data_IF_486251146465
#
_entry.id   IF_486251146465
#
_cell.length_a   1.000
_cell.length_b   1.000
_cell.length_c   1.000
_cell.angle_alpha   90.00
_cell.angle_beta   90.00
_cell.angle_gamma   90.00
#
_symmetry.space_group_name_H-M   'P 1'
#
loop_
_entity.id
_entity.type
_entity.pdbx_description
1 polymer ?
#
# COMPACT_ATOMS: atom_id res chain seq x y z
N UNK A 1 4.59 -3.52 13.53
CA UNK A 1 4.07 -2.62 12.36
C UNK A 1 3.80 -3.50 11.23
N UNK A 2 4.86 -4.04 10.42
CA UNK A 2 4.98 -5.13 9.17
C UNK A 2 3.52 -6.28 9.03
N UNK A 3 3.64 -6.89 10.44
CA UNK A 3 2.59 -8.00 10.53
C UNK A 3 1.09 -7.22 10.62
N UNK A 4 1.57 -6.08 11.74
CA UNK A 4 -0.19 -5.43 12.18
C UNK A 4 -1.17 -4.80 10.79
N UNK A 5 -0.07 -4.06 9.78
CA UNK A 5 -0.62 -3.83 8.76
C UNK A 5 -1.11 -5.15 7.56
N UNK A 6 -0.39 -5.81 7.56
CA UNK A 6 -0.55 -7.07 6.86
C UNK A 6 -1.65 -8.13 7.34
N UNK A 7 -1.93 -8.11 9.21
CA UNK A 7 -3.06 -8.43 9.40
C UNK A 7 -4.97 -7.61 8.78
N UNK A 8 -4.04 -6.56 8.95
CA UNK A 8 -5.50 -5.40 8.74
C UNK A 8 -5.84 -5.85 7.36
N UNK A 9 -4.96 -5.86 6.22
CA UNK A 9 -5.01 -5.69 4.81
C UNK A 9 -5.73 -7.43 4.49
N UNK A 10 -5.14 -7.96 5.24
CA UNK A 10 -5.73 -9.95 5.02
C UNK A 10 -7.28 -9.44 5.77
N UNK A 11 -7.44 -8.82 6.99
CA UNK A 11 -9.02 -9.55 7.56
C UNK A 11 -9.80 -8.63 6.47
N UNK A 12 -9.75 -7.35 6.02
CA UNK A 12 -10.38 -6.98 4.78
C UNK A 12 -9.99 -7.13 3.69
N UNK A 13 -9.82 -8.25 3.41
CA UNK A 13 -9.52 -8.83 1.55
C UNK A 13 -8.90 -7.80 0.75
N UNK A 14 -8.27 -7.08 1.75
CA UNK A 14 -7.70 -5.30 0.73
C UNK A 14 -6.49 -6.31 -0.50
N UNK A 15 -6.99 -6.09 -1.90
CA UNK A 15 -5.58 -5.84 -2.59
C UNK A 15 -4.41 -4.82 -2.13
N UNK A 16 -3.26 -5.15 -1.69
CA UNK A 16 -2.01 -4.11 -1.16
C UNK A 16 -1.11 -4.23 -2.84
N UNK A 17 -0.84 -3.12 -2.94
CA UNK A 17 -0.02 -3.26 -4.08
C UNK A 17 1.69 -2.81 -2.94
N UNK A 18 2.55 -3.18 -3.45
CA UNK A 18 3.41 -2.49 -2.86
C UNK A 18 4.48 -1.35 -3.88
N UNK A 19 4.52 -0.38 -3.58
CA UNK A 19 5.38 0.78 -3.94
C UNK A 19 6.45 1.53 -3.85
N UNK A 20 7.47 1.24 -4.81
CA UNK A 20 8.94 2.29 -3.94
C UNK A 20 9.43 1.39 -2.81
N UNK A 21 9.09 0.39 -2.25
CA UNK A 21 9.89 -0.84 -0.88
C UNK A 21 9.99 -2.44 -1.32
N UNK A 22 11.09 -2.59 -0.66
CA UNK A 22 11.25 -3.95 -1.04
C UNK A 22 11.12 -4.63 0.55
N UNK A 23 9.82 -4.59 0.80
CA UNK A 23 9.71 -5.59 2.23
C UNK A 23 8.71 -7.13 1.89
N UNK A 24 9.74 -8.12 2.17
CA UNK A 24 8.99 -9.07 1.51
C UNK A 24 8.22 -9.67 2.35
N UNK A 25 8.39 -9.51 4.09
CA UNK A 25 8.06 -9.85 4.92
C UNK A 25 6.69 -9.54 5.35
N UNK A 26 6.08 -8.34 4.34
CA UNK A 26 5.10 -7.60 4.73
C UNK A 26 3.89 -8.98 3.39
N UNK A 27 4.59 -9.82 2.61
CA UNK A 27 3.55 -10.72 2.06
C UNK A 27 3.63 -12.18 2.41
N UNK A 28 4.87 -12.13 3.38
CA UNK A 28 4.77 -13.01 4.33
C UNK A 28 3.70 -13.35 5.59
N UNK A 29 3.43 -12.09 6.04
CA UNK A 29 2.46 -11.64 6.75
C UNK A 29 1.08 -11.47 6.51
N UNK A 30 0.88 -11.28 5.46
CA UNK A 30 -0.07 -10.89 4.48
C UNK A 30 -1.06 -12.01 4.08
N UNK A 31 -0.35 -12.76 3.53
CA UNK A 31 -0.30 -14.27 2.76
C UNK A 31 -0.95 -14.02 1.97
N UNK A 32 -0.69 -12.87 1.57
CA UNK A 32 -1.37 -12.41 -0.12
C UNK A 32 -0.38 -11.91 -1.25
N UNK A 33 -0.85 -12.24 -2.36
CA UNK A 33 -0.21 -11.47 -3.24
C UNK A 33 -0.06 -10.32 -3.58
N UNK A 34 1.03 -9.22 -2.89
CA UNK A 34 1.31 -7.70 -3.49
C UNK A 34 2.05 -7.93 -4.93
N UNK A 35 1.30 -7.13 -5.34
CA UNK A 35 1.68 -6.69 -7.12
C UNK A 35 2.80 -5.75 -6.64
N UNK A 36 3.73 -5.52 -7.27
CA UNK A 36 5.33 -4.64 -7.29
C UNK A 36 5.20 -3.76 -8.42
N UNK A 37 3.54 -3.72 -9.07
CA UNK A 37 2.93 -2.66 -10.71
C UNK A 37 2.93 -1.53 -9.99
N UNK A 38 2.88 -0.58 -10.85
CA UNK A 38 2.03 0.85 -10.60
C UNK A 38 0.61 0.39 -10.39
N UNK A 39 0.45 1.46 -9.21
CA UNK A 39 -1.09 0.77 -8.32
C UNK A 39 -1.74 1.41 -9.25
N UNK A 40 -3.45 0.81 -9.55
CA UNK A 40 -4.30 1.50 -10.36
C UNK A 40 -4.95 2.27 -9.08
N UNK A 41 -5.84 3.41 -9.60
CA UNK A 41 -6.96 4.23 -8.83
C UNK A 41 -8.25 3.26 -8.58
N UNK A 42 -8.65 3.20 -7.07
CA UNK A 42 -9.16 2.18 -6.05
C UNK A 42 -8.52 1.44 -5.52
N UNK A 43 -7.61 1.00 -6.08
CA UNK A 43 -6.40 0.06 -4.69
C UNK A 43 -5.85 0.50 -3.79
N UNK A 44 -5.28 -0.46 -3.06
CA UNK A 44 -4.62 -0.09 -1.80
C UNK A 44 -3.31 -0.02 -2.27
N UNK A 45 -2.06 0.49 -1.48
CA UNK A 45 -0.57 1.05 -1.65
C UNK A 45 -0.07 1.00 0.00
N UNK A 46 0.47 -0.31 0.00
CA UNK A 46 1.82 0.09 1.17
C UNK A 46 3.20 0.49 0.10
N UNK A 47 3.42 1.77 1.23
CA UNK A 47 4.38 2.30 1.39
C UNK A 47 4.80 3.44 2.25
N UNK A 48 5.97 4.16 2.22
CA UNK A 48 6.35 4.72 3.43
C UNK A 48 6.25 6.16 3.06
N UNK A 49 5.61 6.96 4.40
CA UNK A 49 4.58 8.66 4.41
C UNK A 49 5.28 9.07 3.05
N UNK A 50 6.90 9.15 3.01
CA UNK A 50 7.76 9.99 2.17
C UNK A 50 7.51 10.04 0.91
N UNK A 51 7.08 8.03 0.52
CA UNK A 51 6.82 8.09 -0.72
C UNK A 51 5.13 8.07 -1.32
N UNK A 52 4.32 8.83 -0.10
CA UNK A 52 2.63 8.76 -1.05
C UNK A 52 2.65 9.78 -1.54
N UNK A 53 3.85 10.92 -1.31
CA UNK A 53 4.21 12.37 -2.35
C UNK A 53 3.99 12.02 -3.84
N UNK A 54 4.19 10.52 -4.24
CA UNK A 54 4.12 10.20 -5.81
C UNK A 54 2.54 10.82 -5.98
N UNK A 55 1.90 10.71 -5.55
CA UNK A 55 0.23 10.15 -5.80
C UNK A 55 -0.54 11.38 -5.04
N UNK A 56 -1.62 11.88 -6.23
CA UNK A 56 -1.91 13.21 -6.00
C UNK A 56 -3.30 13.21 -4.96
N UNK A 57 -3.85 11.71 -5.10
CA UNK A 57 -4.89 11.47 -4.16
C UNK A 57 -4.78 10.20 -3.70
N UNK A 58 -4.30 9.95 -2.62
CA UNK A 58 -4.24 8.62 -1.73
C UNK A 58 -4.98 8.93 -0.33
N UNK A 59 -5.92 7.92 0.15
CA UNK A 59 -6.55 8.03 1.37
C UNK A 59 -5.76 7.16 1.94
N UNK A 60 -4.91 7.58 3.46
CA UNK A 60 -4.39 6.84 4.47
C UNK A 60 -5.47 5.89 5.01
N UNK A 61 -5.42 4.74 5.27
CA UNK A 61 -6.36 3.50 5.59
C UNK A 61 -5.39 3.23 7.03
N UNK A 62 -4.22 3.53 6.96
CA UNK A 62 -3.63 2.61 7.96
C UNK A 62 -2.14 3.24 8.15
N UNK A 63 -1.90 3.44 9.26
CA UNK A 63 -0.06 4.45 9.48
C UNK A 63 0.41 4.09 10.84
N UNK A 64 1.58 3.02 10.75
CA UNK A 64 2.03 2.69 11.79
C UNK A 64 3.63 2.52 11.74
N UNK A 65 4.33 3.72 12.41
CA UNK A 65 6.04 3.43 12.55
C UNK A 65 6.56 3.91 11.08
N UNK A 66 6.42 4.70 10.64
CA UNK A 66 6.62 4.94 9.27
C UNK A 66 6.22 3.70 7.88
N UNK A 67 5.27 3.13 8.22
CA UNK A 67 4.61 2.22 6.67
C UNK A 67 3.15 2.65 6.97
N UNK A 68 2.60 2.95 5.38
CA UNK A 68 1.26 3.65 5.29
C UNK A 68 1.21 2.63 4.33
N UNK A 69 -0.35 2.34 4.99
CA UNK A 69 -1.21 1.83 3.85
C UNK A 69 -2.35 3.22 3.08
N UNK A 70 -2.21 3.60 2.27
CA UNK A 70 -3.13 4.56 1.26
C UNK A 70 -4.21 4.05 0.42
N UNK A 71 -5.22 4.30 0.34
CA UNK A 71 -6.45 3.54 -0.56
C UNK A 71 -5.59 4.53 -2.47
N UNK A 72 -5.41 4.73 -3.28
CA UNK A 72 -5.06 5.36 -4.75
C UNK A 72 -6.80 5.63 -4.58
N UNK A 73 -6.66 7.02 -4.92
CA UNK A 73 -8.33 7.51 -5.13
C UNK A 73 -7.47 8.08 -6.90
N UNK A 74 -6.59 8.64 -7.29
CA UNK A 74 -6.70 9.01 -8.39
C UNK A 74 -5.04 8.71 -8.54
N UNK A 75 -4.92 8.39 -9.86
CA UNK A 75 -3.41 7.70 -10.36
C UNK A 75 -3.25 9.02 -11.53
N UNK A 76 -2.02 9.88 -11.35
CA UNK A 76 -2.23 10.89 -12.54
C UNK A 76 -1.16 10.02 -13.80
N UNK A 77 -2.16 10.03 -14.71
CA UNK A 77 -1.54 9.65 -15.62
C UNK A 77 -0.80 11.06 -16.35
N UNK A 78 0.14 11.87 -15.68
CA UNK A 78 0.97 12.94 -16.73
C UNK A 78 0.89 13.04 -18.20
N UNK A 79 0.30 14.02 -18.78
CA UNK A 79 -1.03 13.65 -20.58
C UNK A 79 1.19 13.97 -20.95
#
# INVERSE_FOLDING_TARGET
PVKEAALFAKERNLDVNMWKMNMPSFIVYSEKLVSRTTPQAGEIVITKKTNLDDFNATEILYEKHGIVLAKIIKTEARP
#
